data_IF_282455277335
#
_entry.id   IF_282455277335
#
_cell.length_a   1.000
_cell.length_b   1.000
_cell.length_c   1.000
_cell.angle_alpha   90.00
_cell.angle_beta   90.00
_cell.angle_gamma   90.00
#
_symmetry.space_group_name_H-M   'P 1'
#
loop_
_entity.id
_entity.type
_entity.pdbx_description
1 polymer ?
#
# COMPACT_ATOMS: atom_id res chain seq x y z
N UNK A 1 -11.08 -29.50 65.54
CA UNK A 1 -12.61 -29.00 64.75
C UNK A 1 -12.01 -28.41 63.65
N UNK A 2 -12.45 -28.62 62.56
CA UNK A 2 -12.57 -28.56 61.10
C UNK A 2 -11.97 -26.93 60.65
N UNK A 3 -10.72 -27.46 59.51
CA UNK A 3 -10.28 -26.29 58.49
C UNK A 3 -11.79 -25.88 57.69
N UNK A 4 -11.16 -25.24 56.65
CA UNK A 4 -10.38 -23.93 56.06
C UNK A 4 -10.69 -23.14 55.52
N UNK A 5 -9.89 -22.10 55.00
CA UNK A 5 -10.26 -20.99 53.83
C UNK A 5 -9.11 -20.66 53.12
N UNK A 6 -7.56 -20.69 52.79
CA UNK A 6 -7.16 -20.20 51.87
C UNK A 6 -7.41 -19.62 50.61
N UNK A 7 -7.28 -18.37 50.61
CA UNK A 7 -7.84 -17.98 48.71
C UNK A 7 -6.40 -17.54 48.31
N UNK A 8 -6.18 -18.23 46.81
CA UNK A 8 -5.19 -17.64 46.24
C UNK A 8 -5.40 -16.86 44.79
N UNK A 9 -4.67 -15.85 45.09
CA UNK A 9 -5.00 -15.09 43.63
C UNK A 9 -4.39 -15.63 42.60
N UNK A 10 -4.90 -16.15 41.72
CA UNK A 10 -4.07 -16.91 40.49
C UNK A 10 -4.06 -15.35 39.68
N UNK A 11 -3.25 -15.45 39.18
CA UNK A 11 -2.95 -14.42 37.62
C UNK A 11 -3.30 -15.13 36.63
N UNK A 12 -4.24 -14.70 35.62
CA UNK A 12 -4.85 -15.00 34.93
C UNK A 12 -4.10 -15.14 33.50
N UNK A 13 -2.92 -15.72 33.05
CA UNK A 13 -2.06 -15.52 31.91
C UNK A 13 -3.22 -16.27 30.96
N UNK A 14 -3.95 -15.47 29.75
CA UNK A 14 -4.73 -15.55 28.92
C UNK A 14 -3.62 -15.99 27.44
N UNK A 15 -3.46 -17.40 27.07
CA UNK A 15 -2.20 -17.38 26.17
C UNK A 15 -2.79 -17.70 25.16
N UNK A 16 -2.63 -16.40 24.18
CA UNK A 16 -3.38 -16.50 22.32
C UNK A 16 -2.26 -17.38 21.77
N UNK A 17 -2.69 -18.86 21.66
CA UNK A 17 -2.01 -19.28 20.80
C UNK A 17 -3.19 -19.97 19.51
N UNK A 18 -3.04 -19.50 18.74
CA UNK A 18 -3.21 -19.95 17.49
C UNK A 18 -2.71 -20.80 16.50
N UNK A 19 -3.31 -22.06 16.63
CA UNK A 19 -3.27 -23.16 15.98
C UNK A 19 -3.43 -23.52 13.91
N UNK A 20 -2.16 -23.68 13.55
CA UNK A 20 -2.58 -23.94 11.95
C UNK A 20 -3.13 -25.48 11.93
N UNK A 21 -3.91 -25.75 11.35
CA UNK A 21 -4.20 -26.87 10.93
C UNK A 21 -3.76 -26.86 9.29
N UNK A 22 -3.13 -28.27 9.18
CA UNK A 22 -2.24 -28.50 7.83
C UNK A 22 -2.49 -29.45 7.44
N UNK A 23 -3.67 -29.03 6.57
CA UNK A 23 -4.21 -31.05 5.76
C UNK A 23 -3.40 -30.59 4.32
N UNK A 24 -2.50 -32.05 4.41
CA UNK A 24 -1.80 -32.59 3.14
C UNK A 24 -2.49 -32.28 1.64
N UNK A 25 -0.88 -31.84 0.77
CA UNK A 25 -1.88 -32.66 -0.39
C UNK A 25 -1.50 -33.74 -0.93
N UNK A 26 -2.29 -34.05 -1.92
CA UNK A 26 -2.28 -35.00 -2.60
C UNK A 26 -2.46 -34.64 -4.04
N UNK A 27 -1.07 -35.15 -4.74
CA UNK A 27 -1.07 -34.85 -6.54
C UNK A 27 -2.08 -35.68 -7.55
N UNK A 28 -1.85 -35.21 -8.70
CA UNK A 28 -2.71 -35.80 -10.02
C UNK A 28 -3.57 -35.03 -10.50
N UNK A 29 -3.82 -34.40 -11.64
CA UNK A 29 -4.51 -34.34 -12.76
C UNK A 29 -3.43 -33.44 -13.74
N UNK A 30 -3.26 -34.18 -14.82
CA UNK A 30 -2.49 -33.72 -16.22
C UNK A 30 -3.63 -34.36 -17.15
N UNK A 31 -3.93 -33.00 -18.13
CA UNK A 31 -4.41 -33.31 -19.68
C UNK A 31 -4.26 -31.94 -19.84
N UNK A 32 -3.29 -32.17 -21.59
CA UNK A 32 -2.96 -31.33 -22.44
C UNK A 32 -4.36 -31.55 -22.98
N UNK A 33 -3.98 -30.03 -23.88
CA UNK A 33 -4.89 -29.82 -25.50
C UNK A 33 -4.64 -28.97 -25.95
N UNK A 34 -3.17 -29.41 -27.24
CA UNK A 34 -3.15 -29.26 -28.14
C UNK A 34 -4.00 -29.01 -29.22
N UNK A 35 -4.22 -28.04 -30.40
CA UNK A 35 -4.99 -27.69 -31.38
C UNK A 35 -4.59 -26.51 -32.17
N UNK A 36 -3.66 -26.73 -32.99
CA UNK A 36 -3.15 -25.98 -34.40
C UNK A 36 -4.34 -26.49 -35.49
N UNK A 37 -4.57 -25.65 -36.27
CA UNK A 37 -3.95 -25.71 -38.27
C UNK A 37 -5.18 -24.83 -38.79
N UNK A 38 -4.94 -23.42 -39.21
CA UNK A 38 -5.93 -23.81 -40.82
C UNK A 38 -6.54 -22.06 -41.37
N UNK A 39 -5.80 -21.57 -41.86
CA UNK A 39 -4.62 -21.22 -43.47
C UNK A 39 -5.56 -21.18 -44.45
N UNK A 40 -5.59 -19.69 -44.91
CA UNK A 40 -5.65 -19.09 -46.32
C UNK A 40 -5.53 -17.73 -46.47
N UNK A 41 -4.84 -17.06 -46.83
CA UNK A 41 -4.20 -16.33 -48.26
C UNK A 41 -4.82 -15.49 -48.87
N UNK A 42 -4.66 -14.57 -49.23
CA UNK A 42 -5.23 -13.76 -50.23
C UNK A 42 -4.48 -12.34 -50.35
N UNK A 43 -3.54 -11.86 -51.40
CA UNK A 43 -2.93 -10.81 -51.99
C UNK A 43 -2.84 -10.07 -52.69
N UNK A 44 -2.37 -8.73 -51.91
CA UNK A 44 -1.84 -7.32 -53.07
C UNK A 44 -3.07 -6.55 -53.47
N UNK A 45 -2.64 -5.10 -52.90
CA UNK A 45 -2.58 -4.91 -54.52
C UNK A 45 -1.94 -2.90 -53.95
N UNK A 46 -0.77 -2.35 -54.46
CA UNK A 46 0.15 -1.21 -54.70
C UNK A 46 -0.44 0.03 -55.34
N UNK A 47 -0.94 0.96 -54.98
CA UNK A 47 -0.95 2.51 -55.64
C UNK A 47 0.02 3.37 -55.13
N UNK A 48 1.31 4.60 -55.78
CA UNK A 48 1.91 5.04 -55.67
C UNK A 48 0.93 6.09 -55.80
N UNK A 49 1.01 7.96 -55.46
CA UNK A 49 1.22 8.79 -55.80
C UNK A 49 1.85 10.19 -54.80
N UNK A 50 2.59 11.47 -55.67
CA UNK A 50 3.32 11.91 -54.92
C UNK A 50 3.01 13.39 -55.07
N UNK A 51 3.67 14.20 -54.49
CA UNK A 51 3.91 15.83 -54.94
C UNK A 51 2.19 16.49 -54.38
N UNK A 52 2.47 17.43 -53.54
CA UNK A 52 3.19 19.09 -53.62
C UNK A 52 3.24 20.25 -52.30
N UNK A 53 4.55 20.71 -52.10
CA UNK A 53 4.66 21.62 -51.69
C UNK A 53 3.72 23.15 -51.57
N UNK A 54 3.62 23.72 -50.74
CA UNK A 54 3.47 25.04 -50.67
C UNK A 54 4.11 25.82 -49.62
N UNK A 55 5.35 26.88 -49.68
CA UNK A 55 5.40 27.69 -48.90
C UNK A 55 4.15 29.33 -49.40
N UNK A 56 3.87 29.70 -48.24
CA UNK A 56 3.68 31.00 -48.21
C UNK A 56 4.27 31.87 -46.91
N UNK A 57 4.95 32.91 -46.86
CA UNK A 57 5.32 34.35 -46.45
C UNK A 57 3.91 35.48 -46.93
N UNK A 58 4.17 35.84 -45.85
CA UNK A 58 3.86 37.47 -46.36
C UNK A 58 3.21 38.20 -44.74
N UNK A 59 4.03 39.42 -44.49
CA UNK A 59 3.79 40.43 -43.34
C UNK A 59 4.10 40.82 -41.88
N UNK A 60 4.96 41.47 -42.19
CA UNK A 60 5.35 42.51 -41.52
C UNK A 60 4.44 43.72 -41.32
N UNK A 61 3.60 43.46 -39.89
CA UNK A 61 2.92 44.78 -39.48
C UNK A 61 3.24 44.97 -38.08
N UNK A 62 4.14 45.99 -37.90
CA UNK A 62 4.45 46.62 -36.83
C UNK A 62 3.10 47.79 -35.90
N UNK A 63 3.61 48.00 -34.64
CA UNK A 63 2.93 48.58 -33.64
C UNK A 63 1.35 48.94 -33.74
N UNK A 64 0.50 49.08 -32.60
CA UNK A 64 -0.05 50.18 -31.72
C UNK A 64 -0.97 49.13 -30.82
N UNK A 65 -0.62 49.34 -29.34
CA UNK A 65 -1.86 48.80 -28.56
C UNK A 65 -1.18 49.52 -27.20
N UNK A 66 -1.85 49.90 -26.47
CA UNK A 66 -1.55 51.14 -25.07
C UNK A 66 -1.09 49.99 -23.85
N UNK A 67 -0.28 50.32 -23.15
CA UNK A 67 -0.34 49.30 -22.39
C UNK A 67 -1.80 49.26 -21.03
N UNK A 68 -2.01 48.04 -20.92
CA UNK A 68 -3.09 47.56 -19.53
C UNK A 68 -2.19 46.30 -18.90
N UNK A 69 -1.38 47.33 -18.01
CA UNK A 69 -0.64 46.17 -16.97
C UNK A 69 -2.29 45.63 -15.98
N UNK A 70 -2.25 44.47 -16.56
CA UNK A 70 -3.12 43.49 -15.51
C UNK A 70 -2.45 42.77 -14.44
N UNK A 71 -2.83 43.07 -13.08
CA UNK A 71 -2.50 42.89 -12.18
C UNK A 71 -2.52 41.25 -12.47
N UNK A 72 -1.07 40.64 -12.57
CA UNK A 72 -1.01 39.54 -12.77
C UNK A 72 -0.40 39.20 -11.12
N UNK A 73 -1.48 38.27 -11.11
CA UNK A 73 -1.72 36.94 -10.24
C UNK A 73 -0.64 36.20 -9.98
N UNK A 74 0.49 36.62 -9.64
CA UNK A 74 1.86 35.43 -9.88
C UNK A 74 1.15 34.03 -9.32
N UNK A 75 0.81 33.60 -9.52
CA UNK A 75 0.13 32.23 -9.61
C UNK A 75 1.43 31.29 -9.46
N UNK A 76 2.22 31.24 -9.07
CA UNK A 76 3.68 30.55 -9.56
C UNK A 76 2.94 29.13 -10.13
N UNK A 77 3.32 28.87 -11.11
CA UNK A 77 2.97 27.89 -11.86
C UNK A 77 3.87 26.90 -10.95
N UNK A 78 3.34 25.68 -10.06
CA UNK A 78 4.06 24.60 -9.30
C UNK A 78 4.66 23.79 -10.95
N UNK A 79 5.68 23.81 -11.18
CA UNK A 79 5.91 22.97 -12.70
C UNK A 79 7.21 22.12 -12.13
N UNK A 80 6.59 20.67 -12.38
CA UNK A 80 7.43 19.64 -11.29
C UNK A 80 7.53 18.91 -12.81
N UNK A 81 9.06 18.79 -13.23
CA UNK A 81 9.63 17.69 -14.42
C UNK A 81 9.25 16.46 -14.35
N UNK A 82 8.76 16.15 -15.86
CA UNK A 82 7.74 14.77 -15.99
C UNK A 82 8.72 14.01 -15.93
N UNK A 83 8.91 12.86 -15.25
CA UNK A 83 9.65 11.37 -15.27
C UNK A 83 9.30 10.38 -15.57
N UNK A 84 8.11 10.35 -16.61
CA UNK A 84 7.74 9.46 -17.33
C UNK A 84 6.51 10.00 -18.13
N UNK A 85 7.03 9.31 -19.46
CA UNK A 85 6.12 9.77 -20.87
C UNK A 85 4.59 10.25 -20.74
N UNK A 86 4.06 11.06 -21.12
CA UNK A 86 2.27 11.11 -20.73
C UNK A 86 2.04 10.04 -20.94
N UNK A 87 1.80 9.09 -22.19
CA UNK A 87 1.03 8.24 -22.12
C UNK A 87 1.50 6.76 -22.04
N UNK A 88 3.05 6.70 -21.04
CA UNK A 88 3.38 5.49 -20.89
C UNK A 88 2.49 4.83 -19.90
N UNK A 89 2.49 3.42 -20.18
CA UNK A 89 1.73 2.16 -19.39
C UNK A 89 2.63 2.56 -18.05
N UNK A 90 3.66 2.22 -17.73
CA UNK A 90 4.16 1.73 -16.39
C UNK A 90 5.30 3.08 -16.24
N UNK A 91 5.13 2.87 -14.92
CA UNK A 91 6.29 4.16 -13.89
C UNK A 91 7.18 3.75 -14.45
N UNK A 92 7.85 4.63 -14.40
CA UNK A 92 9.82 4.86 -14.54
C UNK A 92 9.98 4.64 -13.39
N UNK A 93 10.46 2.81 -13.04
CA UNK A 93 10.80 2.54 -12.03
C UNK A 93 12.49 2.30 -11.98
N UNK A 94 13.15 2.59 -13.14
CA UNK A 94 14.68 2.82 -13.08
C UNK A 94 15.68 3.80 -13.01
N UNK A 95 14.99 4.74 -11.69
CA UNK A 95 16.30 5.71 -11.37
C UNK A 95 16.76 5.66 -10.75
N UNK A 96 18.54 6.14 -10.41
CA UNK A 96 19.16 5.81 -9.29
C UNK A 96 18.97 4.91 -8.03
N UNK A 97 17.81 5.53 -7.08
CA UNK A 97 17.83 4.69 -5.82
C UNK A 97 15.84 4.50 -6.41
N UNK A 98 15.60 3.20 -5.47
CA UNK A 98 14.27 3.13 -5.48
C UNK A 98 13.42 3.79 -4.71
N UNK A 99 14.22 4.55 -3.52
CA UNK A 99 13.29 5.53 -2.99
C UNK A 99 13.43 5.12 -1.35
N UNK A 100 13.03 6.15 -0.56
CA UNK A 100 12.49 5.89 1.25
C UNK A 100 11.77 4.89 1.53
N UNK A 101 11.78 4.00 2.64
CA UNK A 101 10.75 3.48 2.73
C UNK A 101 10.51 3.97 4.50
N UNK A 102 9.94 4.47 4.70
CA UNK A 102 9.59 4.88 6.24
C UNK A 102 8.34 4.27 7.11
N UNK A 103 8.90 3.27 8.12
CA UNK A 103 8.40 2.64 8.81
C UNK A 103 8.40 3.03 10.09
N UNK A 104 6.53 2.89 11.25
CA UNK A 104 6.59 3.64 11.91
C UNK A 104 6.24 2.72 12.73
N UNK A 105 6.53 2.06 13.37
CA UNK A 105 6.10 1.02 14.05
C UNK A 105 6.02 1.33 15.95
N UNK A 106 4.75 1.18 16.38
CA UNK A 106 3.86 0.99 17.71
C UNK A 106 3.77 -0.01 18.57
N UNK A 107 4.67 -0.24 19.45
CA UNK A 107 4.47 -1.26 20.81
C UNK A 107 3.82 -1.10 21.49
N UNK A 108 4.50 0.25 22.15
CA UNK A 108 4.22 0.94 23.54
C UNK A 108 3.65 2.04 23.36
N UNK A 109 2.23 2.63 23.71
CA UNK A 109 1.49 3.76 24.52
C UNK A 109 1.31 3.71 25.57
N UNK A 110 1.30 5.63 25.69
CA UNK A 110 0.98 6.49 26.86
C UNK A 110 -0.45 6.87 26.93
N UNK A 111 -1.40 5.87 26.45
CA UNK A 111 -2.77 6.32 26.39
C UNK A 111 -3.39 5.55 26.92
N UNK A 112 -4.01 5.43 28.47
CA UNK A 112 -4.36 4.19 29.04
C UNK A 112 -4.92 3.28 28.89
N UNK A 113 -6.44 3.23 27.66
CA UNK A 113 -6.73 2.83 27.24
C UNK A 113 -6.05 1.85 25.87
N UNK A 114 -5.11 1.50 26.10
CA UNK A 114 -4.85 1.17 24.70
C UNK A 114 -3.42 0.21 25.49
N UNK A 115 -3.80 -1.18 24.71
CA UNK A 115 -2.71 -2.31 25.33
C UNK A 115 -2.03 -2.37 24.28
N UNK A 116 -0.29 -3.37 24.56
CA UNK A 116 0.51 -3.26 24.37
C UNK A 116 0.35 -4.01 23.02
N UNK A 117 0.69 -3.69 21.61
CA UNK A 117 0.94 -4.45 20.48
C UNK A 117 2.17 -6.05 20.19
N UNK A 118 2.41 -6.56 21.00
CA UNK A 118 3.19 -7.75 20.75
C UNK A 118 3.36 -8.58 19.54
N UNK A 119 4.45 -9.04 18.88
CA UNK A 119 4.71 -9.30 17.56
C UNK A 119 4.38 -8.32 16.53
N UNK A 120 3.97 -6.73 16.75
CA UNK A 120 4.63 -5.46 15.90
C UNK A 120 5.75 -5.98 15.54
N UNK A 121 6.76 -6.35 16.01
CA UNK A 121 8.08 -6.12 15.25
C UNK A 121 8.44 -7.26 14.70
N UNK A 122 7.80 -8.31 14.72
CA UNK A 122 8.03 -9.30 14.01
C UNK A 122 7.36 -8.85 12.58
N UNK A 123 6.37 -8.22 12.50
CA UNK A 123 5.84 -7.75 11.19
C UNK A 123 6.96 -6.49 10.90
N UNK A 124 7.29 -5.48 11.15
CA UNK A 124 8.55 -5.10 11.10
C UNK A 124 9.41 -5.47 10.89
N UNK A 125 10.37 -6.23 11.41
CA UNK A 125 11.59 -6.96 10.71
C UNK A 125 11.17 -7.63 9.56
N UNK A 126 10.40 -8.13 9.37
CA UNK A 126 9.75 -9.17 7.64
C UNK A 126 9.53 -8.26 7.05
N UNK A 127 8.91 -6.95 7.32
CA UNK A 127 8.86 -6.08 6.52
C UNK A 127 9.64 -5.34 5.66
N UNK A 128 10.92 -4.48 7.30
CA UNK A 128 11.92 -4.34 6.53
C UNK A 128 13.03 -4.73 5.55
N UNK A 129 13.32 -6.44 5.92
CA UNK A 129 13.85 -7.48 5.33
C UNK A 129 13.53 -7.65 3.84
N UNK A 130 12.16 -7.35 3.17
CA UNK A 130 11.43 -8.10 1.85
C UNK A 130 11.28 -6.41 1.37
N UNK A 131 11.34 -5.13 1.92
CA UNK A 131 11.52 -3.76 1.33
C UNK A 131 13.20 -4.00 0.46
N UNK A 132 13.96 -3.82 1.51
CA UNK A 132 15.83 -3.84 1.29
C UNK A 132 15.70 -4.76 0.06
N UNK A 133 14.95 -5.76 0.02
CA UNK A 133 15.20 -6.69 -1.18
C UNK A 133 14.49 -6.30 -2.51
N UNK A 134 13.76 -5.39 -2.35
CA UNK A 134 13.03 -4.62 -3.43
C UNK A 134 13.89 -3.29 -3.50
N UNK A 135 15.40 -3.11 -2.96
CA UNK A 135 16.05 -1.76 -3.53
C UNK A 135 15.95 -0.56 -2.42
N UNK A 136 14.91 -0.58 -1.36
CA UNK A 136 14.52 0.56 -0.64
C UNK A 136 15.26 0.69 0.63
N UNK A 137 15.32 1.88 0.50
CA UNK A 137 16.44 2.60 2.04
C UNK A 137 15.21 2.75 3.41
N UNK A 138 15.23 1.62 3.84
CA UNK A 138 14.30 1.63 4.89
C UNK A 138 14.80 2.05 5.95
N UNK A 139 14.19 2.74 6.66
CA UNK A 139 14.14 3.54 8.56
C UNK A 139 13.17 3.20 8.88
N UNK A 140 13.46 2.69 10.27
CA UNK A 140 12.54 2.48 11.21
C UNK A 140 12.35 3.22 12.44
N UNK A 141 11.35 3.60 12.91
CA UNK A 141 11.11 4.32 13.91
C UNK A 141 9.75 3.98 14.84
N UNK A 142 10.40 3.42 15.94
CA UNK A 142 9.58 2.83 17.00
C UNK A 142 9.24 3.84 17.90
N UNK A 143 7.86 3.83 18.40
CA UNK A 143 6.95 4.68 19.44
C UNK A 143 7.39 5.81 19.42
N UNK A 144 6.98 6.61 18.31
CA UNK A 144 7.28 7.94 18.34
C UNK A 144 5.62 8.60 18.57
N UNK A 145 5.56 9.94 19.15
CA UNK A 145 4.95 10.42 19.50
C UNK A 145 4.35 11.53 18.32
N UNK A 146 3.30 11.43 18.30
CA UNK A 146 3.21 12.22 16.88
C UNK A 146 3.53 13.65 15.91
N UNK A 147 4.38 14.47 17.28
CA UNK A 147 4.96 15.25 16.68
C UNK A 147 6.43 14.95 15.95
N UNK A 148 7.16 13.87 16.33
CA UNK A 148 8.25 13.05 15.80
C UNK A 148 8.00 12.26 14.54
N UNK A 149 6.31 11.91 14.69
CA UNK A 149 6.03 11.28 13.43
C UNK A 149 5.70 12.32 12.05
N UNK A 150 5.04 13.27 12.64
CA UNK A 150 5.03 14.96 11.38
C UNK A 150 6.19 15.44 11.33
N UNK A 151 7.46 15.53 12.13
CA UNK A 151 8.73 16.23 11.77
C UNK A 151 9.67 15.43 11.04
N UNK A 152 9.15 13.95 11.78
CA UNK A 152 9.98 12.95 10.03
C UNK A 152 9.40 13.16 9.00
N UNK A 153 7.76 12.94 8.98
CA UNK A 153 7.33 12.95 7.43
C UNK A 153 7.60 14.45 6.45
N UNK A 154 7.96 15.68 7.75
CA UNK A 154 8.20 16.75 6.87
C UNK A 154 9.19 17.36 5.64
N UNK A 155 10.24 16.48 7.23
CA UNK A 155 11.72 16.30 6.86
C UNK A 155 12.08 15.51 5.43
N UNK A 156 11.28 14.59 5.40
CA UNK A 156 11.51 13.08 4.13
C UNK A 156 10.99 13.54 3.10
N UNK A 157 9.45 14.60 3.49
CA UNK A 157 8.98 15.37 1.37
C UNK A 157 9.92 16.51 1.22
N UNK A 158 10.24 16.98 2.16
CA UNK A 158 11.56 17.93 1.72
C UNK A 158 12.22 17.58 1.18
N UNK A 159 12.69 16.33 1.42
CA UNK A 159 13.90 15.72 0.43
C UNK A 159 13.91 15.97 -0.95
N UNK A 160 14.92 15.81 -1.76
CA UNK A 160 15.32 16.07 -3.30
C UNK A 160 15.03 14.30 -3.47
N UNK A 161 13.63 14.27 -4.31
CA UNK A 161 13.44 12.42 -4.60
C UNK A 161 13.43 12.60 -6.08
N UNK A 162 14.22 13.81 -6.61
CA UNK A 162 14.22 13.70 -8.59
C UNK A 162 15.04 12.31 -8.66
N UNK A 163 16.23 11.56 -7.98
CA UNK A 163 16.93 10.11 -8.08
C UNK A 163 16.09 9.00 -7.53
N UNK A 164 15.21 8.87 -6.81
CA UNK A 164 14.43 8.17 -6.46
C UNK A 164 13.16 7.64 -7.37
N UNK A 165 12.58 6.21 -7.34
CA UNK A 165 11.48 6.12 -8.17
C UNK A 165 10.29 6.31 -7.58
N UNK A 166 10.09 6.49 -5.81
CA UNK A 166 8.82 6.42 -5.58
C UNK A 166 9.31 6.21 -3.66
N UNK A 167 8.08 6.45 -3.23
CA UNK A 167 8.21 6.62 -1.72
C UNK A 167 7.61 5.40 -1.26
N UNK A 168 7.45 4.95 -0.24
CA UNK A 168 7.37 4.23 0.98
C UNK A 168 6.97 4.25 2.13
N UNK A 169 5.61 4.81 2.70
CA UNK A 169 5.11 4.84 4.50
C UNK A 169 4.53 3.63 4.83
N UNK A 170 4.88 2.98 5.74
CA UNK A 170 3.76 1.82 6.43
C UNK A 170 4.01 2.69 7.93
N UNK A 171 2.66 2.23 8.51
CA UNK A 171 2.39 2.36 9.65
C UNK A 171 1.87 1.19 10.55
N UNK A 172 2.31 0.74 11.35
CA UNK A 172 1.90 -0.58 12.28
C UNK A 172 1.26 0.28 13.61
N UNK A 173 -0.02 0.27 13.55
CA UNK A 173 -0.26 0.55 15.26
C UNK A 173 -1.45 0.23 15.22
N UNK A 174 -2.33 0.83 16.58
CA UNK A 174 -3.73 1.13 16.94
C UNK A 174 -4.35 1.56 15.61
N UNK A 175 -5.39 1.73 15.37
CA UNK A 175 -6.05 2.49 15.04
C UNK A 175 -8.10 2.40 15.68
N UNK A 176 -8.61 3.68 14.88
CA UNK A 176 -10.10 3.42 15.35
C UNK A 176 -10.91 4.09 13.95
N UNK A 177 -12.01 4.04 13.51
CA UNK A 177 -12.61 4.66 12.34
C UNK A 177 -11.61 5.84 11.75
N UNK A 178 -11.24 6.16 10.79
CA UNK A 178 -10.84 7.11 10.76
C UNK A 178 -9.21 7.84 10.91
N UNK A 179 -9.04 7.15 11.87
CA UNK A 179 -7.58 7.17 13.18
C UNK A 179 -6.44 6.52 13.77
N UNK A 180 -5.42 6.83 13.86
CA UNK A 180 -4.47 6.18 14.15
C UNK A 180 -3.77 6.66 15.21
N UNK A 181 -3.39 5.53 15.94
CA UNK A 181 -2.80 6.12 17.29
C UNK A 181 -0.79 6.18 16.96
N UNK A 182 -0.62 7.29 17.48
CA UNK A 182 0.58 7.61 17.89
C UNK A 182 0.87 7.24 19.00
N UNK A 183 2.45 7.28 19.81
CA UNK A 183 2.37 7.23 21.27
C UNK A 183 1.69 7.57 22.03
N UNK A 184 1.60 8.69 21.88
CA UNK A 184 0.72 9.77 22.80
C UNK A 184 -0.46 10.42 22.70
N UNK A 185 -1.49 10.13 21.20
CA UNK A 185 -2.45 10.65 20.49
C UNK A 185 -2.67 10.63 19.16
N UNK A 186 -3.80 10.15 19.09
CA UNK A 186 -4.48 9.99 17.64
C UNK A 186 -4.25 10.85 17.17
N UNK A 187 -4.52 10.48 15.36
CA UNK A 187 -4.58 11.67 14.33
C UNK A 187 -4.78 10.78 13.06
N UNK A 188 -5.08 11.61 12.20
CA UNK A 188 -5.77 11.54 10.79
C UNK A 188 -4.09 10.98 9.90
N UNK A 189 -5.04 9.68 9.03
CA UNK A 189 -3.71 9.46 8.08
C UNK A 189 -3.63 10.65 7.06
N UNK A 190 -4.95 11.65 6.76
CA UNK A 190 -4.45 12.98 5.96
C UNK A 190 -3.07 13.94 6.46
N UNK A 191 -3.18 14.08 7.82
CA UNK A 191 -2.05 14.49 7.83
C UNK A 191 -0.49 14.57 7.93
N UNK A 192 -0.66 12.91 7.06
CA UNK A 192 0.70 12.45 6.97
C UNK A 192 0.98 12.49 5.48
N UNK A 193 0.10 12.36 4.61
CA UNK A 193 -0.04 11.26 2.68
C UNK A 193 -0.21 13.61 2.11
N UNK A 194 -0.62 14.08 3.22
CA UNK A 194 -0.78 15.51 2.75
C UNK A 194 1.03 16.50 2.19
N UNK A 195 1.33 16.01 2.99
CA UNK A 195 2.86 16.32 2.35
C UNK A 195 3.52 15.91 1.47
N UNK A 196 3.28 14.79 0.83
CA UNK A 196 3.81 14.45 -0.80
C UNK A 196 2.51 14.26 -1.64
N UNK A 197 1.61 15.38 -1.67
CA UNK A 197 1.28 15.90 -2.77
C UNK A 197 1.98 16.64 -3.31
N UNK A 198 1.46 16.69 -5.02
CA UNK A 198 2.85 17.80 -5.84
C UNK A 198 3.11 18.76 -5.32
N UNK A 199 2.21 19.46 -5.22
CA UNK A 199 2.39 21.12 -4.42
C UNK A 199 3.03 21.30 -2.89
N UNK A 200 3.42 20.27 -2.50
CA UNK A 200 4.40 19.97 -1.40
C UNK A 200 5.59 19.44 -1.74
N UNK A 201 5.68 18.34 -2.47
CA UNK A 201 6.71 17.43 -2.52
C UNK A 201 6.93 17.73 -3.92
N UNK A 202 7.52 18.82 -5.59
CA UNK A 202 7.17 18.76 -6.30
C UNK A 202 8.23 17.17 -6.98
N UNK A 203 9.15 17.07 -6.29
CA UNK A 203 10.15 16.01 -7.01
C UNK A 203 9.16 14.82 -6.81
N UNK A 204 8.60 14.20 -6.40
CA UNK A 204 7.46 13.22 -6.23
C UNK A 204 6.35 13.38 -6.81
N UNK A 205 6.25 14.77 -7.82
CA UNK A 205 5.43 14.43 -8.79
C UNK A 205 5.22 13.73 -10.11
N UNK A 206 4.20 12.71 -10.37
CA UNK A 206 4.31 11.71 -11.34
C UNK A 206 4.65 10.48 -10.93
N UNK A 207 5.16 9.98 -9.56
CA UNK A 207 5.51 9.29 -9.19
C UNK A 207 4.86 8.57 -7.91
N UNK A 208 4.95 7.17 -8.09
CA UNK A 208 4.17 6.41 -6.72
C UNK A 208 4.41 6.85 -5.71
N UNK A 209 3.29 7.14 -4.62
CA UNK A 209 3.53 7.23 -2.80
C UNK A 209 2.60 6.33 -2.31
N UNK A 210 3.30 5.41 -1.52
CA UNK A 210 2.85 4.33 -1.26
C UNK A 210 3.01 3.79 -0.03
N UNK A 211 1.22 3.76 0.75
CA UNK A 211 1.02 3.72 1.62
C UNK A 211 0.34 2.80 2.46
N UNK A 212 0.68 1.86 3.47
CA UNK A 212 0.67 0.51 3.92
C UNK A 212 0.14 0.83 5.78
N UNK A 213 -0.84 0.50 5.63
CA UNK A 213 -1.31 0.74 7.38
C UNK A 213 -2.15 -0.47 8.42
N UNK A 214 -1.03 -0.83 8.84
CA UNK A 214 -2.00 -2.12 9.37
C UNK A 214 -2.27 -1.55 11.28
N UNK A 215 -3.70 -1.23 10.98
CA UNK A 215 -4.44 -0.42 12.23
C UNK A 215 -5.91 -1.10 12.22
N UNK A 216 -6.43 -1.23 13.26
CA UNK A 216 -8.15 -0.97 12.92
C UNK A 216 -8.75 0.28 12.46
N UNK A 217 -9.38 -0.50 11.94
CA UNK A 217 -10.65 0.61 11.40
C UNK A 217 -11.86 0.59 12.03
N UNK A 218 -12.01 0.33 12.94
CA UNK A 218 -13.50 0.12 13.85
C UNK A 218 -13.35 -1.66 14.76
N UNK A 219 -14.11 -1.56 15.26
CA UNK A 219 -14.50 -2.51 16.34
C UNK A 219 -15.87 -3.83 15.68
N UNK A 220 -16.37 -3.88 14.59
CA UNK A 220 -17.04 -4.48 13.47
C UNK A 220 -15.98 -5.84 13.22
N UNK A 221 -16.67 -7.39 13.31
CA UNK A 221 -16.01 -8.30 13.74
C UNK A 221 -17.01 -8.78 12.31
N UNK A 222 -16.12 -9.64 11.34
CA UNK A 222 -16.32 -10.09 9.78
C UNK A 222 -16.55 -11.40 10.30
N UNK A 223 -17.72 -12.23 10.38
CA UNK A 223 -18.30 -13.68 10.87
C UNK A 223 -17.59 -14.73 9.87
N UNK A 224 -17.85 -14.18 8.22
CA UNK A 224 -17.63 -14.64 7.30
C UNK A 224 -18.62 -15.34 6.99
N UNK A 225 -18.15 -16.17 5.58
CA UNK A 225 -19.82 -16.65 5.16
C UNK A 225 -19.48 -17.52 5.07
N UNK A 226 -19.58 -19.40 5.01
CA UNK A 226 -19.43 -20.59 4.28
C UNK A 226 -19.50 -20.22 2.79
N UNK A 227 -19.12 -20.39 1.98
CA UNK A 227 -19.48 -20.63 0.33
C UNK A 227 -19.94 -22.18 0.22
N UNK A 228 -20.88 -22.56 -0.33
CA UNK A 228 -21.57 -23.30 -0.89
C UNK A 228 -21.53 -23.17 -2.35
N UNK A 229 -21.49 -24.12 -3.23
CA UNK A 229 -21.86 -24.05 -5.09
C UNK A 229 -23.22 -23.27 -4.73
N UNK A 230 -23.95 -22.25 -4.66
CA UNK A 230 -25.03 -21.90 -4.92
C UNK A 230 -25.58 -20.43 -4.85
N UNK A 231 -26.83 -19.86 -5.94
CA UNK A 231 -26.85 -18.64 -6.70
C UNK A 231 -27.17 -17.79 -5.01
N UNK A 232 -27.02 -16.38 -5.23
CA UNK A 232 -27.49 -14.68 -4.84
C UNK A 232 -27.65 -14.47 -3.93
N UNK A 233 -27.69 -12.73 -3.50
CA UNK A 233 -27.66 -11.80 -2.98
C UNK A 233 -27.64 -11.63 -1.39
N UNK A 234 -27.49 -10.23 -0.89
CA UNK A 234 -28.27 -9.12 -0.45
C UNK A 234 -27.28 -8.02 -0.01
N UNK A 235 -27.77 -6.73 0.13
CA UNK A 235 -27.33 -5.82 0.40
C UNK A 235 -27.20 -5.31 1.66
N UNK A 236 -26.75 -4.26 2.26
CA UNK A 236 -25.90 -3.33 2.96
C UNK A 236 -25.67 -1.91 3.14
N UNK A 237 -26.14 -1.47 2.81
CA UNK A 237 -26.33 0.27 3.11
C UNK A 237 -25.46 0.88 4.53
N UNK A 238 -24.33 1.21 4.54
CA UNK A 238 -24.19 2.00 5.46
C UNK A 238 -23.18 3.54 4.88
N UNK A 239 -23.66 4.68 4.91
CA UNK A 239 -23.10 5.88 4.20
C UNK A 239 -21.86 6.22 5.01
N UNK A 240 -20.36 5.28 5.00
CA UNK A 240 -19.57 5.80 5.59
C UNK A 240 -18.43 6.64 4.89
N UNK A 241 -18.33 7.84 5.91
CA UNK A 241 -17.76 9.02 4.84
C UNK A 241 -16.44 8.40 4.76
N UNK A 242 -15.54 8.30 4.22
CA UNK A 242 -13.99 8.08 4.50
C UNK A 242 -13.43 9.30 3.18
N UNK A 243 -12.57 10.13 3.43
CA UNK A 243 -12.06 10.82 2.75
C UNK A 243 -10.70 10.23 1.71
N UNK A 244 -10.85 9.82 0.32
CA UNK A 244 -10.18 9.71 -0.38
C UNK A 244 -8.96 10.45 -0.69
N UNK A 245 -8.19 10.82 -0.75
CA UNK A 245 -6.84 11.23 -1.47
C UNK A 245 -7.60 12.33 -2.85
N UNK A 246 -7.65 13.54 -3.32
CA UNK A 246 -8.09 13.94 -4.53
C UNK A 246 -6.79 13.79 -5.23
N UNK A 247 -5.79 13.27 -5.13
CA UNK A 247 -4.22 13.19 -5.90
C UNK A 247 -4.20 12.30 -6.62
N UNK A 248 -3.23 12.23 -7.36
CA UNK A 248 -2.77 11.21 -8.12
C UNK A 248 -1.46 10.90 -8.16
N UNK A 249 -0.97 8.93 -8.00
CA UNK A 249 0.18 8.53 -7.77
C UNK A 249 -0.12 8.28 -6.27
N UNK A 250 -1.10 7.95 -5.74
CA UNK A 250 -1.10 7.19 -4.41
C UNK A 250 -1.70 5.98 -4.41
N UNK A 251 -1.13 4.95 -3.46
CA UNK A 251 -1.80 4.17 -3.11
C UNK A 251 -2.07 3.84 -1.71
N UNK A 252 -3.11 3.18 -1.19
CA UNK A 252 -3.07 3.45 0.53
C UNK A 252 -3.85 2.04 0.34
N UNK A 253 -3.22 1.17 1.14
CA UNK A 253 -3.38 -0.50 1.40
C UNK A 253 -3.53 -0.37 3.19
N UNK A 254 -5.21 -0.64 3.56
CA UNK A 254 -5.35 -0.59 5.19
C UNK A 254 -5.35 -2.50 5.37
N UNK A 255 -5.58 -2.71 6.31
CA UNK A 255 -4.99 -4.53 6.47
C UNK A 255 -6.33 -4.96 6.63
N UNK A 256 -7.36 -3.65 7.15
CA UNK A 256 -9.03 -4.40 6.84
C UNK A 256 -10.38 -3.08 6.80
N UNK A 257 -11.02 -3.64 6.25
CA UNK A 257 -11.82 -2.30 5.65
C UNK A 257 -12.48 -1.93 7.09
N UNK A 258 -12.55 -0.58 6.55
CA UNK A 258 -13.26 0.67 7.07
C UNK A 258 -14.38 -0.07 8.23
N UNK A 259 -14.20 0.26 9.20
CA UNK A 259 -15.57 -0.24 10.37
C UNK A 259 -14.90 -1.59 10.86
N UNK A 260 -13.92 -2.41 10.10
CA UNK A 260 -13.33 -3.89 11.11
C UNK A 260 -12.61 -3.91 11.35
N UNK A 261 -12.50 -5.05 12.59
CA UNK A 261 -11.09 -5.25 13.13
C UNK A 261 -9.98 -5.93 12.58
N UNK A 262 -8.91 -5.81 13.10
CA UNK A 262 -7.58 -6.15 12.19
C UNK A 262 -6.79 -7.09 13.04
N UNK A 263 -6.91 -8.47 13.12
CA UNK A 263 -6.14 -8.99 13.88
C UNK A 263 -4.87 -9.33 13.89
N UNK A 264 -3.70 -9.54 14.32
CA UNK A 264 -2.47 -10.21 15.33
C UNK A 264 -2.52 -10.99 16.09
N UNK A 265 -1.58 -11.99 15.21
CA UNK A 265 -0.66 -12.89 16.59
C UNK A 265 0.52 -12.27 17.05
N UNK A 266 0.12 -12.78 18.29
CA UNK A 266 0.86 -11.93 19.26
C UNK A 266 2.60 -12.79 19.19
N UNK A 267 3.05 -13.81 18.85
CA UNK A 267 4.01 -14.55 18.18
C UNK A 267 4.46 -14.30 16.65
N UNK A 268 3.51 -14.55 15.74
CA UNK A 268 3.49 -14.22 14.15
C UNK A 268 3.46 -12.81 13.39
N UNK A 269 3.17 -11.98 14.24
CA UNK A 269 2.36 -10.78 13.65
C UNK A 269 1.26 -10.72 12.93
N UNK A 270 0.82 -9.75 12.34
CA UNK A 270 -0.04 -9.77 11.58
C UNK A 270 -0.49 -10.38 10.43
N UNK A 271 -1.94 -10.92 10.03
CA UNK A 271 -2.68 -11.90 8.86
C UNK A 271 -1.93 -10.79 7.49
N UNK A 272 -2.24 -9.51 7.55
CA UNK A 272 -1.86 -8.35 6.49
C UNK A 272 -0.78 -8.79 6.03
N UNK A 273 0.46 -8.45 7.16
CA UNK A 273 2.01 -7.70 6.96
C UNK A 273 2.56 -9.13 6.74
N UNK A 274 1.76 -10.47 7.39
CA UNK A 274 2.30 -11.77 6.73
C UNK A 274 2.38 -11.78 5.73
N UNK A 275 0.95 -11.79 5.09
CA UNK A 275 0.71 -11.85 3.84
C UNK A 275 1.11 -11.05 2.71
N UNK A 276 1.48 -9.85 3.13
CA UNK A 276 2.02 -8.71 2.25
C UNK A 276 3.74 -9.17 2.00
N UNK A 277 4.08 -9.41 3.26
CA UNK A 277 5.81 -9.72 3.11
C UNK A 277 6.02 -10.95 1.99
N UNK A 278 5.01 -11.81 2.23
CA UNK A 278 5.22 -13.39 1.35
C UNK A 278 4.92 -13.10 -0.19
N UNK A 279 4.33 -12.03 -0.49
CA UNK A 279 4.05 -11.98 -1.67
C UNK A 279 4.89 -10.83 -2.23
N UNK A 280 5.33 -9.77 -1.28
CA UNK A 280 6.49 -8.97 -1.74
C UNK A 280 7.52 -9.86 -2.36
N UNK A 281 7.95 -10.59 -1.49
CA UNK A 281 9.31 -11.73 -1.33
C UNK A 281 8.84 -12.30 -2.66
N UNK A 282 8.17 -13.39 -2.94
CA UNK A 282 7.90 -14.19 -4.16
C UNK A 282 7.67 -13.46 -5.61
N UNK A 283 6.63 -12.39 -5.25
CA UNK A 283 6.60 -11.91 -6.88
C UNK A 283 6.13 -10.39 -6.89
N UNK A 284 7.12 -9.65 -5.66
CA UNK A 284 7.35 -8.11 -6.12
C UNK A 284 7.95 -7.64 -7.46
N UNK A 285 9.12 -8.59 -7.95
CA UNK A 285 9.73 -8.33 -8.70
C UNK A 285 9.17 -8.37 -10.16
N UNK A 286 8.30 -9.25 -9.90
CA UNK A 286 7.46 -9.94 -11.20
C UNK A 286 6.27 -9.40 -11.63
N UNK A 287 5.34 -9.15 -10.46
CA UNK A 287 3.87 -9.17 -10.86
C UNK A 287 3.66 -7.37 -10.28
N UNK A 288 2.56 -6.82 -11.05
CA UNK A 288 2.71 -5.16 -10.60
C UNK A 288 1.61 -4.89 -8.96
N UNK A 289 1.75 -4.13 -8.78
CA UNK A 289 1.29 -3.99 -7.04
C UNK A 289 0.35 -4.56 -6.93
N UNK A 290 -0.95 -4.01 -7.92
CA UNK A 290 -2.40 -4.51 -7.69
C UNK A 290 -2.52 -5.78 -7.60
N UNK A 291 -2.09 -6.37 -8.94
CA UNK A 291 -2.04 -7.87 -8.96
C UNK A 291 -1.46 -8.78 -7.72
N UNK A 292 -0.69 -8.25 -7.01
CA UNK A 292 -0.01 -8.23 -5.80
C UNK A 292 -1.05 -8.39 -4.72
N UNK A 293 -1.15 -7.17 -4.35
CA UNK A 293 -2.31 -6.65 -3.06
C UNK A 293 -3.68 -7.42 -3.27
N UNK A 294 -3.94 -7.82 -4.85
CA UNK A 294 -5.08 -9.10 -4.85
C UNK A 294 -4.78 -10.25 -3.82
N UNK A 295 -3.66 -10.66 -4.67
CA UNK A 295 -2.98 -12.11 -3.90
C UNK A 295 -2.71 -12.13 -2.35
N UNK A 296 -2.32 -10.77 -2.23
CA UNK A 296 -2.62 -10.13 -0.29
C UNK A 296 -3.82 -10.70 -0.07
N UNK A 297 -4.58 -9.88 -0.86
CA UNK A 297 -6.09 -10.08 0.09
C UNK A 297 -7.01 -11.23 -0.02
N UNK A 298 -6.37 -12.62 -1.28
CA UNK A 298 -6.40 -13.84 -1.15
C UNK A 298 -6.22 -14.47 0.00
N UNK A 299 -4.78 -14.39 0.07
CA UNK A 299 -4.47 -15.22 1.41
C UNK A 299 -4.91 -14.97 2.84
N UNK A 300 -5.29 -13.60 3.05
CA UNK A 300 -5.59 -12.69 4.29
C UNK A 300 -7.20 -13.86 4.52
N UNK A 301 -8.08 -13.59 3.15
CA UNK A 301 -9.05 -14.25 3.52
C UNK A 301 -9.16 -15.75 3.42
N UNK A 302 -8.18 -16.83 2.63
CA UNK A 302 -8.56 -18.05 2.54
C UNK A 302 -7.39 -18.67 3.92
N UNK A 303 -6.44 -17.77 4.50
CA UNK A 303 -5.45 -19.27 5.15
C UNK A 303 -5.64 -18.38 6.65
N UNK A 304 -6.28 -17.87 6.95
CA UNK A 304 -6.41 -17.14 7.95
C UNK A 304 -8.24 -16.88 8.65
N UNK A 305 -8.13 -17.54 9.49
CA UNK A 305 -9.29 -17.13 10.77
C UNK A 305 -8.90 -17.14 12.09
N UNK A 306 -9.57 -16.39 13.21
CA UNK A 306 -9.61 -16.30 14.24
C UNK A 306 -9.71 -17.47 15.49
N UNK A 307 -8.74 -17.98 16.18
CA UNK A 307 -9.11 -18.54 17.04
C UNK A 307 -9.14 -18.25 18.39
N UNK A 308 -10.28 -17.86 19.37
CA UNK A 308 -10.45 -17.87 20.17
C UNK A 308 -11.41 -18.51 21.16
N UNK A 309 -11.11 -19.51 21.28
CA UNK A 309 -12.59 -20.43 21.50
C UNK A 309 -13.21 -19.51 23.40
N UNK A 310 -12.16 -19.15 24.15
CA UNK A 310 -12.48 -18.40 25.35
C UNK A 310 -13.78 -17.48 25.12
N UNK A 311 -13.45 -17.00 23.92
CA UNK A 311 -14.31 -15.33 23.54
C UNK A 311 -15.16 -15.69 22.49
N UNK A 312 -16.30 -16.22 22.43
CA UNK A 312 -17.03 -16.96 21.24
C UNK A 312 -17.28 -15.88 20.47
N UNK A 313 -17.69 -14.68 20.43
CA UNK A 313 -18.13 -13.37 19.43
C UNK A 313 -16.63 -13.30 18.73
N UNK A 314 -15.37 -13.22 19.13
CA UNK A 314 -14.23 -13.43 18.19
C UNK A 314 -13.91 -14.61 17.39
N UNK A 315 -14.28 -15.66 18.20
CA UNK A 315 -13.83 -16.97 17.03
C UNK A 315 -14.92 -16.97 15.74
N UNK A 316 -13.33 -17.95 14.90
CA UNK A 316 -13.76 -17.86 13.60
C UNK A 316 -14.21 -16.78 12.95
N UNK A 317 -13.56 -15.83 12.96
CA UNK A 317 -13.75 -13.92 12.60
C UNK A 317 -12.96 -14.25 11.56
N UNK A 318 -13.04 -13.61 10.06
CA UNK A 318 -12.54 -13.66 8.81
C UNK A 318 -11.96 -11.84 8.82
N UNK A 319 -10.92 -11.58 8.03
CA UNK A 319 -10.22 -10.08 7.66
C UNK A 319 -10.50 -9.89 6.33
N UNK A 320 -10.33 -8.88 5.35
CA UNK A 320 -9.76 -8.74 3.92
C UNK A 320 -9.11 -7.54 3.99
N UNK A 321 -8.34 -6.99 3.38
CA UNK A 321 -7.69 -5.83 3.24
C UNK A 321 -8.40 -4.75 2.66
N UNK A 322 -8.21 -3.54 2.52
CA UNK A 322 -8.81 -2.49 1.67
C UNK A 322 -7.91 -1.96 0.86
N UNK A 323 -8.11 -1.89 -0.33
CA UNK A 323 -6.86 -0.99 -1.01
C UNK A 323 -7.81 -0.13 -1.92
N UNK A 324 -7.27 0.94 -1.81
CA UNK A 324 -7.66 2.34 -2.56
C UNK A 324 -6.18 2.38 -3.57
N UNK A 325 -6.84 3.34 -4.55
CA UNK A 325 -5.70 3.54 -5.56
C UNK A 325 -6.01 4.71 -6.21
N UNK A 326 -5.32 5.54 -6.68
CA UNK A 326 -4.83 6.27 -7.29
C UNK A 326 -3.66 6.58 -8.44
N UNK A 327 -3.12 5.53 -8.59
CA UNK A 327 -2.40 5.50 -9.79
C UNK A 327 -2.68 5.25 -10.72
N UNK A 328 -1.88 5.81 -11.88
CA UNK A 328 -2.04 5.97 -13.50
C UNK A 328 -1.60 5.31 -14.11
N UNK A 329 -0.87 4.69 -13.49
CA UNK A 329 0.31 3.94 -14.61
C UNK A 329 0.36 2.49 -13.69
N UNK A 330 0.81 1.11 -14.29
CA UNK A 330 1.16 0.06 -13.62
C UNK A 330 2.29 -0.02 -12.82
N UNK A 331 2.18 -0.41 -11.80
CA UNK A 331 3.80 -0.34 -10.62
C UNK A 331 3.80 -1.30 -10.60
N UNK A 332 5.48 -1.92 -11.39
CA UNK A 332 6.35 -2.90 -11.29
C UNK A 332 7.67 -2.57 -10.73
N UNK A 333 7.91 -3.46 -9.75
CA UNK A 333 9.73 -3.24 -9.04
C UNK A 333 10.61 -4.11 -9.68
N UNK A 334 11.22 -3.39 -11.05
CA UNK A 334 11.97 -3.67 -11.77
C UNK A 334 13.36 -3.79 -10.60
N UNK A 335 14.50 -4.32 -11.70
CA UNK A 335 15.40 -4.42 -10.97
C UNK A 335 16.36 -3.39 -11.21
N UNK A 336 17.12 -2.88 -9.90
CA UNK A 336 18.48 -1.92 -10.15
C UNK A 336 19.12 -3.04 -10.76
N UNK A 337 19.46 -1.85 -11.93
CA UNK A 337 21.26 -1.81 -12.39
C UNK A 337 21.96 -2.08 -11.76
N UNK A 338 23.11 -2.93 -11.14
CA UNK A 338 24.13 -2.97 -10.58
C UNK A 338 25.34 -2.17 -11.24
N UNK A 339 25.75 -0.79 -11.09
CA UNK A 339 26.89 -0.34 -11.31
C UNK A 339 28.12 -1.66 -10.91
N UNK A 340 28.82 -1.83 -12.34
CA UNK A 340 29.87 -2.92 -11.58
C UNK A 340 30.58 -2.02 -10.91
N UNK A 341 31.22 -2.73 -9.67
CA UNK A 341 32.13 -1.57 -8.89
C UNK A 341 33.51 -2.17 -9.30
N UNK A 342 33.88 -0.70 -9.88
CA UNK A 342 34.97 -0.10 -10.97
C UNK A 342 36.28 -0.97 -10.46
N UNK A 343 36.49 -2.21 -11.10
CA UNK A 343 38.11 -2.25 -10.15
C UNK A 343 39.28 -0.89 -10.01
N UNK A 344 39.23 -1.29 -8.71
CA UNK A 344 40.46 -0.08 -8.45
C UNK A 344 41.46 -1.06 -8.61
#
# INVERSE_FOLDING_TARGET
MADPNTNNSSSNESTDQVGIRVENENPDDHTDAFGSVGGSSGTAAASSSSHHNNIYGSGAIGQLANGYKSPSSSYGKNVAKMVTDRHAAEYNMRHKNRGMALIFNHEHFEVPTLKSRAGTNVDCENLTRVLKQLDFEVTVYKDCRYKDIVRTIELAASQNHGDSDCILVAILSHGEMGYIYAKDTQYKLENIWSFFTANHCPSLAGKPKLFFIQACQGDRLDTGVTMQRGHTETDGDSSMSYKIPVHADFLIAYSTVPGFYSWRNTTRGSWFMQSLCVELAANGKRLDILTLLTFVSQRVAVDFESCTPDTPEMHQQKQIPCVTTMLTRILRFSDKQLVPAGRV
#
